data_IF_070220301355
#
_entry.id   IF_070220301355
#
_cell.length_a   1.000
_cell.length_b   1.000
_cell.length_c   1.000
_cell.angle_alpha   90.00
_cell.angle_beta   90.00
_cell.angle_gamma   90.00
#
_symmetry.space_group_name_H-M   'P 1'
#
loop_
_entity.id
_entity.type
_entity.pdbx_description
1 polymer ?
#
# COMPACT_ATOMS: atom_id res chain seq x y z
N UNK A 1 -14.87 18.52 18.91
CA UNK A 1 -13.52 17.75 18.45
C UNK A 1 -13.63 16.47 18.38
N UNK A 2 -13.67 15.47 17.04
CA UNK A 2 -13.60 14.67 16.27
C UNK A 2 -12.68 13.43 17.39
N UNK A 3 -13.27 12.92 18.10
CA UNK A 3 -12.28 11.73 18.71
C UNK A 3 -11.31 11.18 18.30
N UNK A 4 -10.34 11.02 18.93
CA UNK A 4 -9.05 11.02 18.08
C UNK A 4 -9.39 9.43 17.24
N UNK A 5 -9.99 8.34 18.06
CA UNK A 5 -10.40 7.19 17.67
C UNK A 5 -11.22 7.06 16.20
N UNK A 6 -12.01 8.37 16.16
CA UNK A 6 -12.98 8.56 15.04
C UNK A 6 -12.13 9.23 14.13
N UNK A 7 -10.91 10.08 14.07
CA UNK A 7 -9.97 10.36 13.34
C UNK A 7 -9.23 8.96 13.31
N UNK A 8 -8.79 8.22 13.72
CA UNK A 8 -8.30 6.98 13.30
C UNK A 8 -9.05 6.42 12.57
N UNK A 9 -10.18 6.15 12.56
CA UNK A 9 -11.38 5.23 11.61
C UNK A 9 -11.47 6.17 10.10
N UNK A 10 -11.42 7.57 10.32
CA UNK A 10 -11.62 8.05 8.81
C UNK A 10 -10.34 7.96 8.19
N UNK A 11 -9.51 7.56 8.93
CA UNK A 11 -7.41 7.57 8.26
C UNK A 11 -7.39 6.27 7.30
N UNK A 12 -7.76 5.35 7.45
CA UNK A 12 -7.70 3.80 7.42
C UNK A 12 -8.81 3.93 6.07
N UNK A 13 -8.19 3.82 4.78
CA UNK A 13 -8.48 3.28 3.18
C UNK A 13 -9.00 2.06 3.53
N UNK A 14 -10.36 1.69 2.99
CA UNK A 14 -11.41 0.80 3.43
C UNK A 14 -10.97 0.49 1.63
N UNK A 15 -10.79 -0.54 1.08
CA UNK A 15 -10.91 -1.59 -0.12
C UNK A 15 -11.60 -2.57 0.08
N UNK A 16 -13.07 -2.46 -0.92
CA UNK A 16 -13.96 -3.29 -1.38
C UNK A 16 -13.24 -4.24 -2.34
N UNK A 17 -13.57 -5.06 -2.75
CA UNK A 17 -13.31 -6.40 -3.43
C UNK A 17 -13.28 -5.84 -4.73
N UNK A 18 -13.74 -4.95 -5.35
CA UNK A 18 -13.66 -4.58 -6.89
C UNK A 18 -12.09 -3.42 -6.92
N UNK A 19 -11.93 -3.11 -5.75
CA UNK A 19 -11.04 -2.23 -6.04
C UNK A 19 -9.65 -2.58 -5.66
N UNK A 20 -9.32 -3.47 -5.21
CA UNK A 20 -8.30 -5.13 -4.94
C UNK A 20 -8.14 -4.95 -6.57
N UNK A 21 -9.18 -5.63 -6.91
CA UNK A 21 -9.31 -6.46 -8.36
C UNK A 21 -8.54 -4.79 -9.46
N UNK A 22 -9.20 -4.07 -9.46
CA UNK A 22 -8.61 -2.93 -10.31
C UNK A 22 -7.39 -2.68 -10.25
N UNK A 23 -6.65 -2.43 -8.94
CA UNK A 23 -5.25 -2.81 -8.35
C UNK A 23 -4.44 -3.93 -8.97
N UNK A 24 -4.94 -4.98 -8.41
CA UNK A 24 -4.26 -6.11 -9.06
C UNK A 24 -3.87 -6.02 -10.74
N UNK A 25 -5.07 -5.67 -11.32
CA UNK A 25 -4.72 -5.39 -12.74
C UNK A 25 -3.78 -4.43 -13.20
N UNK A 26 -3.95 -3.42 -12.69
CA UNK A 26 -2.90 -2.15 -13.16
C UNK A 26 -1.34 -3.17 -12.74
N UNK A 27 -1.30 -3.19 -11.36
CA UNK A 27 -0.02 -3.93 -11.03
C UNK A 27 0.80 -4.99 -11.56
N UNK A 28 -0.32 -5.29 -12.03
CA UNK A 28 0.28 -6.78 -13.33
C UNK A 28 0.49 -6.49 -14.09
N UNK A 29 -0.31 -5.49 -15.22
CA UNK A 29 -0.08 -4.73 -16.20
C UNK A 29 1.58 -3.77 -16.47
N UNK A 30 2.04 -3.10 -15.28
CA UNK A 30 3.08 -3.01 -14.95
C UNK A 30 4.50 -3.38 -14.72
N UNK A 31 3.86 -4.79 -14.34
CA UNK A 31 5.05 -6.05 -14.05
C UNK A 31 5.32 -6.06 -15.39
N UNK A 32 4.23 -6.66 -16.24
CA UNK A 32 4.83 -7.08 -17.69
C UNK A 32 5.02 -5.85 -18.66
N UNK A 33 4.69 -4.81 -18.54
CA UNK A 33 5.38 -3.24 -19.35
C UNK A 33 6.65 -2.92 -19.11
N UNK A 34 7.02 -3.01 -17.49
CA UNK A 34 8.33 -2.75 -16.89
C UNK A 34 9.19 -4.24 -17.12
N UNK A 35 8.63 -4.72 -17.46
CA UNK A 35 9.59 -6.44 -17.30
C UNK A 35 10.23 -6.35 -15.51
N UNK A 36 9.85 -5.89 -14.81
CA UNK A 36 9.89 -5.84 -13.54
C UNK A 36 9.33 -7.11 -12.84
N UNK A 37 10.57 -7.74 -11.60
CA UNK A 37 10.51 -9.02 -10.66
C UNK A 37 9.02 -8.41 -10.25
N UNK A 38 8.38 -8.03 -9.27
CA UNK A 38 7.74 -7.53 -8.79
C UNK A 38 7.10 -6.03 -8.22
N UNK A 39 5.65 -6.27 -7.86
CA UNK A 39 5.34 -4.91 -7.74
C UNK A 39 4.32 -4.80 -6.30
N UNK A 40 4.32 -3.83 -5.30
CA UNK A 40 3.56 -3.78 -4.23
C UNK A 40 2.94 -2.76 -4.18
N UNK A 41 1.35 -2.56 -3.31
CA UNK A 41 1.38 -1.18 -3.02
C UNK A 41 0.93 -1.31 -1.85
N UNK A 42 1.28 -0.69 -0.86
CA UNK A 42 1.66 -0.91 0.96
C UNK A 42 1.12 0.26 1.52
N UNK A 43 0.85 0.46 2.52
CA UNK A 43 0.30 1.87 3.38
C UNK A 43 1.62 2.04 4.09
N UNK A 44 1.86 3.46 4.60
CA UNK A 44 3.27 3.59 5.61
C UNK A 44 3.51 2.87 6.61
N UNK A 45 2.32 1.93 7.31
CA UNK A 45 3.01 1.31 8.50
C UNK A 45 3.34 0.05 7.89
N UNK A 46 3.43 -0.36 6.68
CA UNK A 46 4.02 -1.62 5.96
C UNK A 46 2.92 -3.00 5.53
N UNK A 47 1.34 -2.38 5.93
CA UNK A 47 0.63 -3.21 5.40
C UNK A 47 0.29 -3.46 4.29
N UNK A 48 0.44 -4.50 3.82
CA UNK A 48 0.05 -4.88 2.03
C UNK A 48 -1.57 -4.49 1.60
N UNK A 49 -1.68 -3.78 0.41
CA UNK A 49 -3.08 -3.71 -0.09
C UNK A 49 -2.85 -4.31 -1.08
N UNK A 50 -1.93 -4.55 -2.13
CA UNK A 50 -2.15 -5.58 -2.91
C UNK A 50 -0.45 -5.84 -3.96
N UNK A 51 -0.23 -6.72 -4.49
CA UNK A 51 0.92 -7.31 -4.66
C UNK A 51 0.70 -8.16 -6.05
N UNK A 52 2.06 -8.18 -7.31
CA UNK A 52 2.34 -8.48 -8.46
C UNK A 52 3.46 -9.40 -8.25
N UNK A 53 3.69 -10.50 -9.26
CA UNK A 53 5.19 -10.53 -9.95
C UNK A 53 6.20 -11.18 -8.85
N UNK A 54 5.18 -11.60 -7.70
CA UNK A 54 6.26 -12.94 -6.37
C UNK A 54 6.23 -14.02 -6.37
N UNK A 55 7.39 -14.72 -6.93
CA UNK A 55 7.73 -16.17 -6.47
C UNK A 55 7.29 -16.60 -5.23
N UNK A 56 7.28 -17.90 -5.53
CA UNK A 56 6.83 -18.25 -3.95
C UNK A 56 7.47 -18.01 -2.40
N UNK A 57 9.00 -17.92 -2.88
CA UNK A 57 9.78 -18.26 -1.60
C UNK A 57 10.53 -16.46 -1.26
N UNK A 58 9.49 -15.96 -1.63
CA UNK A 58 9.89 -14.13 -1.35
C UNK A 58 8.91 -13.50 -0.61
N UNK A 59 9.39 -13.44 0.39
CA UNK A 59 8.40 -12.95 1.53
C UNK A 59 8.49 -11.34 1.19
N UNK A 60 6.78 -11.30 0.89
CA UNK A 60 6.46 -9.64 0.36
C UNK A 60 5.94 -8.99 1.49
N UNK A 61 5.90 -9.51 2.76
CA UNK A 61 5.15 -8.90 3.73
C UNK A 61 6.67 -8.17 4.97
N UNK A 62 7.50 -9.12 4.58
CA UNK A 62 9.04 -8.40 5.53
C UNK A 62 9.65 -7.52 4.47
N UNK A 63 9.64 -7.32 3.19
CA UNK A 63 9.37 -6.37 2.00
C UNK A 63 8.62 -5.13 2.58
N UNK A 64 7.76 -5.85 2.13
CA UNK A 64 6.99 -4.22 2.64
C UNK A 64 7.33 -3.57 4.39
N UNK A 65 7.34 -4.03 5.36
CA UNK A 65 7.60 -3.56 6.49
C UNK A 65 9.16 -3.42 6.43
N UNK A 66 10.09 -3.67 5.82
CA UNK A 66 11.44 -3.33 5.99
C UNK A 66 11.51 -1.34 4.83
N UNK A 67 10.76 -1.83 3.49
CA UNK A 67 10.43 -0.66 3.08
C UNK A 67 9.76 0.48 3.60
N UNK A 68 8.40 -0.01 4.45
CA UNK A 68 7.99 1.44 5.15
C UNK A 68 8.72 2.03 6.40
N UNK A 69 9.48 1.14 6.81
CA UNK A 69 10.84 1.40 8.13
C UNK A 69 11.70 2.70 7.09
N UNK A 70 12.18 2.04 6.85
CA UNK A 70 13.59 2.71 5.12
C UNK A 70 12.65 4.25 4.96
N UNK A 71 11.31 4.18 4.50
CA UNK A 71 10.66 5.34 3.95
C UNK A 71 10.66 6.39 5.37
N UNK A 72 10.13 5.59 6.29
CA UNK A 72 9.58 7.26 7.59
C UNK A 72 11.00 7.39 8.08
N UNK A 73 12.38 7.05 7.89
CA UNK A 73 13.56 7.14 8.46
C UNK A 73 14.01 7.78 7.14
N UNK A 74 13.95 8.35 5.90
CA UNK A 74 14.09 9.08 4.85
C UNK A 74 12.84 10.18 5.07
N UNK A 75 12.28 10.37 5.77
CA UNK A 75 11.47 11.79 6.32
C UNK A 75 12.12 12.52 6.98
N UNK A 76 12.05 11.79 7.93
CA UNK A 76 13.31 12.63 9.10
C UNK A 76 14.37 13.46 8.52
N UNK A 77 15.21 12.71 7.25
CA UNK A 77 16.20 12.92 6.91
C UNK A 77 15.74 14.49 5.89
N UNK A 78 14.53 14.10 5.10
CA UNK A 78 13.68 15.21 4.05
C UNK A 78 13.67 16.42 5.52
N UNK A 79 12.89 16.25 6.51
CA UNK A 79 12.72 17.27 7.65
C UNK A 79 13.95 17.77 7.71
N UNK A 80 15.36 16.97 8.02
CA UNK A 80 16.13 17.31 8.31
C UNK A 80 17.28 18.57 7.25
N UNK A 81 17.21 18.21 5.95
CA UNK A 81 16.90 19.39 5.03
C UNK A 81 16.47 20.47 4.81
N UNK A 82 15.29 20.09 5.77
CA UNK A 82 14.44 21.55 5.49
C UNK A 82 13.14 20.87 4.40
N UNK A 83 13.02 20.06 3.75
CA UNK A 83 12.10 19.48 2.78
C UNK A 83 10.56 18.66 3.34
N UNK A 84 9.77 19.01 2.47
CA UNK A 84 8.39 18.28 3.18
C UNK A 84 8.30 16.81 3.23
N UNK A 85 8.72 16.19 2.70
CA UNK A 85 8.90 14.82 2.01
C UNK A 85 9.98 14.31 0.89
N UNK A 86 10.46 13.43 0.77
CA UNK A 86 11.01 13.07 -0.50
C UNK A 86 9.78 11.75 -0.93
N UNK A 87 9.42 12.34 -2.11
CA UNK A 87 8.15 11.72 -2.96
C UNK A 87 8.58 9.92 -3.79
N UNK A 88 10.20 10.14 -3.97
CA UNK A 88 10.56 8.88 -4.40
C UNK A 88 12.19 8.56 -4.19
N UNK A 89 11.86 7.37 -3.74
CA UNK A 89 13.38 6.62 -3.31
C UNK A 89 13.66 5.70 -4.33
N UNK A 90 15.03 5.63 -4.65
CA UNK A 90 15.65 4.72 -5.48
C UNK A 90 16.84 4.10 -4.89
N UNK A 91 16.71 3.14 -4.89
CA UNK A 91 18.19 1.99 -4.28
C UNK A 91 18.52 1.32 -4.85
N UNK A 92 19.76 1.71 -5.77
CA UNK A 92 20.56 0.53 -6.85
C UNK A 92 21.25 -0.60 -5.88
N UNK A 93 20.87 -2.15 -6.15
CA UNK A 93 21.82 -3.39 -6.09
C UNK A 93 22.21 -3.61 -7.53
N UNK A 94 23.58 -4.41 -7.52
CA UNK A 94 24.29 -5.02 -7.95
C UNK A 94 23.26 -6.01 -9.26
N UNK A 95 22.78 -6.48 -8.55
CA UNK A 95 21.66 -7.57 -9.11
C UNK A 95 19.77 -7.26 -9.35
N UNK A 96 19.71 -6.68 -8.47
CA UNK A 96 18.14 -5.96 -8.11
C UNK A 96 18.47 -4.74 -7.35
N UNK A 97 17.51 -3.95 -8.05
CA UNK A 97 17.11 -2.47 -7.68
C UNK A 97 15.52 -2.43 -7.31
N UNK A 98 15.31 -1.06 -6.57
CA UNK A 98 14.09 -0.82 -5.12
C UNK A 98 13.80 0.70 -6.18
N UNK A 99 12.38 0.59 -6.69
CA UNK A 99 11.63 2.41 -6.51
C UNK A 99 10.89 2.21 -5.86
N UNK A 100 10.64 3.26 -5.05
CA UNK A 100 10.00 3.66 -3.95
C UNK A 100 9.20 4.93 -4.49
N UNK A 101 7.54 4.71 -4.95
CA UNK A 101 7.04 6.00 -5.01
C UNK A 101 5.63 6.08 -3.40
N UNK A 102 5.86 7.40 -2.74
CA UNK A 102 4.73 8.20 -2.36
C UNK A 102 3.60 8.43 -3.33
N UNK A 103 2.24 7.68 -3.14
CA UNK A 103 0.90 7.88 -3.70
C UNK A 103 -0.07 8.73 -2.23
N UNK A 104 -0.30 9.81 -3.01
CA UNK A 104 -0.65 11.03 -1.74
C UNK A 104 0.39 11.14 -0.48
N UNK A 105 -0.11 10.66 0.82
CA UNK A 105 0.47 11.46 1.80
C UNK A 105 1.15 9.87 2.50
N UNK A 106 0.22 8.34 2.19
CA UNK A 106 0.57 7.74 3.26
C UNK A 106 0.52 6.09 2.47
N UNK A 107 0.27 5.89 0.72
CA UNK A 107 0.57 4.35 0.55
C UNK A 107 1.67 4.87 -0.60
N UNK A 108 2.83 3.44 -0.19
CA UNK A 108 3.80 3.60 -1.36
C UNK A 108 3.49 2.55 -2.37
N UNK A 109 4.03 2.94 -3.58
CA UNK A 109 4.11 1.73 -4.53
C UNK A 109 5.61 1.40 -4.65
N UNK A 110 5.91 0.28 -4.64
CA UNK A 110 7.31 -0.10 -4.58
C UNK A 110 7.26 -1.05 -6.02
N UNK A 111 8.46 -0.89 -6.84
CA UNK A 111 8.79 -1.87 -7.56
C UNK A 111 10.11 -2.13 -7.24
N UNK A 112 10.50 -4.19 -7.88
CA UNK A 112 11.58 -4.43 -7.75
C UNK A 112 12.03 -5.26 -9.34
N UNK A 113 13.12 -4.53 -9.32
CA UNK A 113 13.39 -5.09 -11.16
C UNK A 113 14.64 -5.13 -10.65
N UNK A 114 15.29 -5.97 -11.76
CA UNK A 114 16.69 -6.31 -12.69
C UNK A 114 17.68 -4.62 -12.53
N UNK A 115 18.78 -5.05 -11.96
CA UNK A 115 19.57 -3.92 -11.99
C UNK A 115 20.01 -3.19 -13.29
N UNK A 116 19.66 -4.28 -14.63
CA UNK A 116 19.93 -3.80 -15.75
C UNK A 116 18.85 -2.90 -17.07
N UNK A 117 17.92 -2.54 -16.28
CA UNK A 117 16.64 -1.54 -16.17
C UNK A 117 17.25 -0.29 -16.16
N UNK A 118 17.02 0.10 -17.09
CA UNK A 118 17.74 1.92 -16.68
C UNK A 118 16.55 2.63 -15.73
N UNK A 119 17.15 3.46 -15.24
CA UNK A 119 16.39 4.12 -13.78
C UNK A 119 15.49 5.00 -14.24
N UNK A 120 15.91 5.89 -16.04
CA UNK A 120 15.48 6.32 -16.21
C UNK A 120 13.42 5.84 -16.86
N UNK A 121 13.73 4.66 -17.13
CA UNK A 121 12.98 3.86 -18.07
C UNK A 121 11.65 3.37 -16.74
N UNK A 122 12.39 3.22 -15.85
CA UNK A 122 11.77 2.51 -14.55
C UNK A 122 10.64 3.23 -14.09
N UNK A 123 11.56 4.99 -13.81
CA UNK A 123 10.96 6.16 -13.49
C UNK A 123 9.70 6.30 -14.27
N UNK A 124 9.81 6.51 -15.30
CA UNK A 124 8.57 7.23 -16.03
C UNK A 124 7.65 5.93 -16.07
N UNK A 125 8.13 4.70 -16.30
CA UNK A 125 6.60 3.33 -16.01
C UNK A 125 6.18 3.67 -14.73
N UNK A 126 6.72 3.60 -13.60
CA UNK A 126 6.40 3.89 -12.17
C UNK A 126 5.75 5.14 -12.17
N UNK A 127 6.06 6.12 -12.44
CA UNK A 127 4.68 7.54 -12.55
C UNK A 127 3.73 7.25 -13.00
N UNK A 128 4.19 6.82 -14.22
CA UNK A 128 2.76 6.45 -15.05
C UNK A 128 1.71 5.65 -13.99
N UNK A 129 2.44 4.20 -13.81
CA UNK A 129 1.87 3.76 -12.74
C UNK A 129 0.97 4.34 -11.59
N UNK A 130 1.85 4.98 -10.74
CA UNK A 130 1.52 6.38 -9.79
C UNK A 130 0.23 7.13 -10.20
N UNK A 131 0.02 7.40 -11.40
CA UNK A 131 -1.21 8.49 -11.83
C UNK A 131 -2.50 6.86 -11.87
N UNK A 132 -2.36 6.52 -11.83
CA UNK A 132 -3.57 4.88 -12.39
C UNK A 132 -3.95 5.40 -10.98
N UNK A 133 -2.96 4.09 -10.00
CA UNK A 133 -3.54 4.16 -8.68
C UNK A 133 -3.98 5.33 -7.59
N UNK A 134 -3.26 6.31 -8.04
CA UNK A 134 -4.04 7.33 -7.62
C UNK A 134 -5.50 7.84 -7.84
N UNK A 135 -5.78 8.00 -8.95
CA UNK A 135 -7.16 7.91 -9.36
C UNK A 135 -8.06 6.62 -8.44
N UNK A 136 -7.33 5.49 -8.42
CA UNK A 136 -8.16 4.60 -7.59
C UNK A 136 -8.40 4.84 -6.30
N UNK A 137 -7.42 5.17 -5.29
CA UNK A 137 -7.00 5.67 -4.16
C UNK A 137 -8.29 6.35 -3.69
N UNK A 138 -8.21 7.84 -4.90
CA UNK A 138 -9.01 8.97 -4.75
C UNK A 138 -10.54 8.37 -4.86
N UNK A 139 -10.83 7.05 -5.68
CA UNK A 139 -12.76 6.77 -5.75
C UNK A 139 -12.61 5.98 -4.56
N UNK A 140 -11.58 4.94 -3.98
CA UNK A 140 -11.79 4.43 -3.11
C UNK A 140 -12.05 5.43 -1.43
N UNK A 141 -11.60 6.22 -1.58
CA UNK A 141 -11.72 7.34 -0.40
C UNK A 141 -12.80 8.04 -0.37
N UNK A 142 -13.70 8.36 -1.25
CA UNK A 142 -14.96 8.91 -1.69
C UNK A 142 -15.71 7.84 -0.69
N UNK A 143 -15.47 6.40 -0.87
CA UNK A 143 -16.67 5.88 -0.55
C UNK A 143 -16.52 5.50 1.18
N UNK A 144 -17.12 7.20 1.95
CA UNK A 144 -17.39 6.64 3.48
C UNK A 144 -17.39 5.89 3.85
N UNK A 145 -17.23 5.70 5.27
CA UNK A 145 -17.46 3.96 6.31
C UNK A 145 -19.25 4.08 6.24
N UNK A 146 -19.57 5.30 5.94
CA UNK A 146 -21.05 5.14 6.49
C UNK A 146 -21.94 4.35 5.82
N UNK A 147 -21.03 3.90 4.24
CA UNK A 147 -22.55 2.75 3.99
C UNK A 147 -21.96 1.70 4.17
N UNK A 148 -20.78 1.22 5.67
CA UNK A 148 -20.74 -0.64 5.69
C UNK A 148 -21.46 -0.13 7.24
N UNK A 149 -22.06 0.83 7.74
CA UNK A 149 -22.40 1.10 9.18
C UNK A 149 -24.17 0.51 8.78
N UNK A 150 -24.30 1.01 7.59
CA UNK A 150 -25.62 0.48 7.63
C UNK A 150 -26.43 -0.78 6.86
N UNK A 151 -25.29 -1.40 6.81
CA UNK A 151 -24.57 -2.96 6.38
C UNK A 151 -24.61 -4.09 7.67
N UNK A 152 -24.02 -3.60 8.28
CA UNK A 152 -22.89 -4.17 9.57
C UNK A 152 -23.73 -4.35 10.92
N UNK A 153 -24.58 -3.38 11.06
CA UNK A 153 -24.92 -2.70 12.20
C UNK A 153 -26.12 -4.02 13.33
N UNK A 154 -26.36 -4.83 13.03
CA UNK A 154 -27.38 -5.82 13.68
C UNK A 154 -27.11 -7.09 13.73
N UNK A 155 -26.80 -7.47 12.83
CA UNK A 155 -26.10 -9.33 12.47
C UNK A 155 -24.67 -9.56 12.50
N UNK A 156 -23.80 -8.14 12.45
CA UNK A 156 -22.24 -8.59 12.16
C UNK A 156 -22.02 -8.38 14.39
N UNK A 157 -22.84 -7.86 15.27
CA UNK A 157 -22.36 -7.38 16.13
C UNK A 157 -22.99 -9.19 17.13
N UNK A 158 -23.63 -9.40 16.94
CA UNK A 158 -23.90 -10.84 17.68
C UNK A 158 -23.34 -11.99 16.80
N UNK A 159 -22.64 -12.18 15.55
CA UNK A 159 -21.96 -12.59 15.10
C UNK A 159 -20.41 -12.91 15.79
N UNK A 160 -20.32 -11.22 16.13
CA UNK A 160 -18.85 -11.46 16.19
C UNK A 160 -19.12 -11.61 18.04
N UNK A 161 -20.15 -11.76 18.70
CA UNK A 161 -20.03 -11.65 19.93
C UNK A 161 -19.82 -13.42 20.04
N UNK A 162 -20.83 -14.00 19.55
CA UNK A 162 -20.92 -15.66 19.62
C UNK A 162 -19.39 -15.95 18.97
N UNK A 163 -18.41 -15.43 17.71
CA UNK A 163 -17.31 -16.08 17.72
C UNK A 163 -16.01 -15.49 18.50
N UNK A 164 -16.05 -14.91 18.90
CA UNK A 164 -15.33 -13.91 20.47
C UNK A 164 -15.62 -14.94 21.30
N UNK A 165 -16.81 -15.09 22.31
CA UNK A 165 -17.38 -15.91 23.03
C UNK A 165 -16.60 -17.82 22.94
N UNK A 166 -16.98 -18.12 21.61
CA UNK A 166 -16.32 -18.90 21.36
C UNK A 166 -14.54 -19.30 21.15
N UNK A 167 -13.53 -18.41 20.62
CA UNK A 167 -12.63 -17.96 21.25
C UNK A 167 -11.53 -17.09 22.58
N UNK A 168 -12.57 -17.33 23.07
CA UNK A 168 -11.68 -16.52 24.47
C UNK A 168 -12.74 -17.25 25.71
N UNK A 169 -14.07 -17.89 25.64
CA UNK A 169 -15.17 -18.17 26.73
C UNK A 169 -14.58 -19.55 27.46
N UNK A 170 -13.35 -20.11 27.00
CA UNK A 170 -12.74 -21.16 27.73
C UNK A 170 -11.55 -21.00 28.21
N UNK A 171 -11.10 -19.91 28.34
CA UNK A 171 -9.75 -19.31 29.47
C UNK A 171 -10.12 -18.96 30.54
#
# INVERSE_FOLDING_TARGET
MVSDNEALRLRRLVFYAADIDKINVALLAFVKKANAQSTLLIDQEGHMVARQGFQQNHDSSALAALVAGSFASTREVARLLGEKEFRVLFHQGSGQSIHITLLGERTLQVAVFASTIKPGMIHVLCKELAVQLEVMLADAAKRAPEQAQQTLGAGFSEAMKDQLDSLFGNL
#
